data_IF_597910175972
#
_entry.id   IF_597910175972
#
_cell.length_a   1.000
_cell.length_b   1.000
_cell.length_c   1.000
_cell.angle_alpha   90.00
_cell.angle_beta   90.00
_cell.angle_gamma   90.00
#
_symmetry.space_group_name_H-M   'P 1'
#
loop_
_entity.id
_entity.type
_entity.pdbx_description
1 polymer ?
#
# COMPACT_ATOMS: atom_id res chain seq x y z
N UNK A 1 15.75 -5.64 -14.44
CA UNK A 1 13.87 -5.54 -13.89
C UNK A 1 13.79 -6.56 -12.59
N UNK A 2 13.76 -6.36 -11.19
CA UNK A 2 13.14 -6.75 -10.33
C UNK A 2 11.97 -7.72 -10.58
N UNK A 3 11.85 -9.19 -9.52
CA UNK A 3 10.61 -10.28 -9.65
C UNK A 3 9.55 -9.38 -9.15
N UNK A 4 10.13 -8.81 -7.98
CA UNK A 4 9.20 -8.39 -7.14
C UNK A 4 8.70 -6.84 -7.64
N UNK A 5 9.15 -5.74 -8.13
CA UNK A 5 9.13 -4.72 -8.55
C UNK A 5 7.63 -5.27 -9.54
N UNK A 6 8.02 -6.20 -10.55
CA UNK A 6 6.94 -6.77 -11.81
C UNK A 6 5.30 -6.57 -11.08
N UNK A 7 5.75 -8.05 -9.59
CA UNK A 7 4.25 -8.05 -9.01
C UNK A 7 3.60 -6.97 -8.59
N UNK A 8 4.27 -6.28 -8.26
CA UNK A 8 3.74 -5.24 -7.31
C UNK A 8 2.69 -4.21 -8.81
N UNK A 9 3.78 -3.76 -9.44
CA UNK A 9 3.08 -3.27 -10.62
C UNK A 9 1.85 -4.17 -11.60
N UNK A 10 1.85 -5.26 -11.22
CA UNK A 10 0.94 -5.92 -11.95
C UNK A 10 -0.75 -6.30 -10.90
N UNK A 11 -0.16 -5.33 -9.29
CA UNK A 11 -0.96 -5.56 -8.20
C UNK A 11 -1.58 -3.74 -8.45
N UNK A 12 -0.97 -3.09 -9.07
CA UNK A 12 -1.47 -1.36 -9.04
C UNK A 12 -1.01 -1.39 -7.60
N UNK A 13 -0.17 -1.66 -7.31
CA UNK A 13 0.43 -0.95 -5.58
C UNK A 13 1.62 -0.60 -6.25
N UNK A 14 2.38 -0.40 -7.37
CA UNK A 14 3.77 0.53 -7.74
C UNK A 14 3.26 1.06 -9.34
N UNK A 15 3.45 2.10 -9.26
CA UNK A 15 3.48 2.74 -10.75
C UNK A 15 4.79 3.36 -11.09
N UNK A 16 5.30 3.66 -12.05
CA UNK A 16 6.50 3.85 -12.79
C UNK A 16 6.65 5.34 -13.39
N UNK A 17 7.98 6.17 -13.45
CA UNK A 17 7.91 7.74 -13.91
C UNK A 17 9.18 7.28 -14.31
N UNK A 18 9.04 7.51 -15.80
CA UNK A 18 10.68 7.91 -16.20
C UNK A 18 11.14 9.28 -16.03
N UNK A 19 12.29 9.02 -15.71
CA UNK A 19 13.23 10.43 -14.95
C UNK A 19 14.90 10.20 -15.71
N UNK A 20 14.26 10.61 -16.92
CA UNK A 20 15.55 10.75 -17.93
C UNK A 20 16.08 9.49 -18.07
N UNK A 21 17.04 8.82 -17.92
CA UNK A 21 17.57 7.63 -17.79
C UNK A 21 17.68 6.30 -16.90
N UNK A 22 17.06 7.13 -16.02
CA UNK A 22 16.49 6.16 -14.86
C UNK A 22 14.72 5.85 -14.97
N UNK A 23 14.40 5.01 -14.42
CA UNK A 23 13.37 4.40 -14.01
C UNK A 23 12.91 4.48 -12.68
N UNK A 24 12.07 5.60 -12.36
CA UNK A 24 11.97 5.96 -10.92
C UNK A 24 10.28 5.13 -10.51
N UNK A 25 10.34 4.22 -9.33
CA UNK A 25 8.76 3.16 -8.91
C UNK A 25 8.32 3.73 -7.45
N UNK A 26 7.77 4.53 -7.92
CA UNK A 26 6.52 5.05 -6.88
C UNK A 26 5.48 4.56 -6.15
N UNK A 27 5.12 4.14 -5.55
CA UNK A 27 4.33 3.63 -4.23
C UNK A 27 2.71 4.44 -4.47
N UNK A 28 1.89 3.53 -4.99
CA UNK A 28 0.43 4.07 -5.45
C UNK A 28 -0.30 4.02 -3.58
N UNK A 29 0.10 5.02 -2.83
CA UNK A 29 0.02 4.65 -1.92
C UNK A 29 -1.78 4.99 -1.22
N UNK A 30 -2.21 4.99 -2.12
CA UNK A 30 -4.18 5.03 -2.13
C UNK A 30 -4.05 2.90 -1.67
N UNK A 31 -3.50 2.42 -3.02
CA UNK A 31 -3.69 0.92 -3.32
C UNK A 31 -3.20 0.38 -1.75
N UNK A 32 -1.93 0.88 -1.34
CA UNK A 32 -1.45 0.54 -0.34
C UNK A 32 -1.84 0.33 0.95
N UNK A 33 -2.64 1.48 1.23
CA UNK A 33 -3.67 2.15 2.51
C UNK A 33 -5.33 1.10 2.21
N UNK A 34 -5.54 0.98 0.85
CA UNK A 34 -7.02 0.53 0.76
C UNK A 34 -6.41 -1.42 1.25
N UNK A 35 -5.45 -2.39 0.78
CA UNK A 35 -4.44 -3.56 0.89
C UNK A 35 -4.43 -3.77 2.52
N UNK A 36 -4.06 -2.16 2.71
CA UNK A 36 -3.69 -2.78 4.73
C UNK A 36 -5.24 -2.44 4.88
N UNK A 37 -6.06 -1.36 5.16
CA UNK A 37 -7.26 -1.66 5.53
C UNK A 37 -7.91 -2.94 5.45
N UNK A 38 -8.04 -3.36 4.33
CA UNK A 38 -8.53 -4.80 4.04
C UNK A 38 -8.16 -5.58 4.64
N UNK A 39 -6.66 -6.06 5.22
CA UNK A 39 -5.78 -6.69 5.61
C UNK A 39 -6.12 -6.79 7.36
N UNK A 40 -6.70 -5.83 8.01
CA UNK A 40 -6.54 -4.94 9.01
C UNK A 40 -8.27 -5.45 9.49
N UNK A 41 -9.04 -5.38 8.59
CA UNK A 41 -10.62 -5.67 8.88
C UNK A 41 -10.66 -6.76 10.00
N UNK A 42 -9.63 -8.01 9.64
CA UNK A 42 -9.97 -9.35 10.04
C UNK A 42 -8.85 -9.56 11.19
N UNK A 43 -7.89 -8.54 11.26
CA UNK A 43 -6.72 -8.79 12.18
C UNK A 43 -7.10 -8.78 13.62
N UNK A 44 -7.93 -7.83 13.71
CA UNK A 44 -8.36 -7.60 15.38
C UNK A 44 -9.74 -8.95 15.71
N UNK A 45 -9.36 -9.94 15.37
CA UNK A 45 -10.54 -11.41 15.53
C UNK A 45 -11.78 -10.41 15.23
N UNK A 46 -11.92 -9.79 14.31
CA UNK A 46 -13.49 -8.94 13.69
C UNK A 46 -13.40 -8.31 14.75
N UNK A 47 -12.56 -7.55 15.83
CA UNK A 47 -13.63 -6.31 16.76
C UNK A 47 -11.98 -5.22 16.06
N UNK A 48 -12.74 -4.69 14.97
CA UNK A 48 -11.91 -2.73 14.75
C UNK A 48 -11.85 -2.10 15.16
N UNK A 49 -12.51 -1.67 16.66
CA UNK A 49 -12.87 -1.13 18.23
C UNK A 49 -10.87 -1.49 18.63
N UNK A 50 -10.47 -2.43 18.11
CA UNK A 50 -9.44 -2.37 18.96
C UNK A 50 -7.99 -2.41 17.99
N UNK A 51 -8.22 -2.31 16.91
CA UNK A 51 -7.22 -2.06 15.35
C UNK A 51 -7.67 -0.95 15.09
N UNK A 52 -8.62 0.02 15.56
CA UNK A 52 -8.81 1.65 15.16
C UNK A 52 -8.11 2.58 15.40
N UNK A 53 -7.43 2.45 16.47
CA UNK A 53 -5.72 3.70 17.19
C UNK A 53 -4.81 3.47 16.08
N UNK A 54 -4.57 1.74 15.55
CA UNK A 54 -3.23 1.66 15.13
C UNK A 54 -3.98 2.00 13.21
N UNK A 55 -4.85 1.67 13.02
CA UNK A 55 -5.81 2.16 11.38
C UNK A 55 -5.61 3.82 11.72
N UNK A 56 -5.64 4.80 12.41
CA UNK A 56 -6.02 6.14 12.27
C UNK A 56 -4.32 6.70 12.18
N UNK A 57 -3.55 5.98 12.66
CA UNK A 57 -1.41 6.44 12.41
C UNK A 57 -1.69 5.77 11.47
N UNK A 58 -1.97 4.75 10.67
CA UNK A 58 -1.72 4.35 9.33
C UNK A 58 -1.81 5.10 8.03
N UNK A 59 -3.16 5.59 8.70
CA UNK A 59 -3.91 7.04 7.54
C UNK A 59 -3.20 8.17 7.73
N UNK A 60 -2.15 8.15 7.41
CA UNK A 60 -1.31 9.84 6.79
C UNK A 60 -1.67 10.22 5.99
N UNK A 61 -2.74 11.10 6.58
CA UNK A 61 -2.77 12.70 5.33
C UNK A 61 -1.91 13.22 5.09
N UNK A 62 -0.99 12.58 3.91
CA UNK A 62 0.54 12.50 3.40
C UNK A 62 -0.30 12.22 1.72
#
# INVERSE_FOLDING_TARGET
MSANLKVLMQADLVTTVRDGRSIRYVANYTAVQGLVLFLMKDCCGGRQDLCQPVLDQLVCEC
#
